data_IF_037741294468
#
_entry.id   IF_037741294468
#
_cell.length_a   1.000
_cell.length_b   1.000
_cell.length_c   1.000
_cell.angle_alpha   90.00
_cell.angle_beta   90.00
_cell.angle_gamma   90.00
#
_symmetry.space_group_name_H-M   'P 1'
#
loop_
_entity.id
_entity.type
_entity.pdbx_description
1 polymer ?
#
# COMPACT_ATOMS: atom_id res chain seq x y z
N UNK A 1 -8.98 11.53 -12.19
CA UNK A 1 -9.58 12.02 -13.42
C UNK A 1 -10.17 10.84 -14.08
N UNK A 2 -11.00 10.90 -14.93
CA UNK A 2 -11.17 9.67 -15.63
C UNK A 2 -10.04 9.56 -17.08
N UNK A 3 -9.89 7.98 -16.88
CA UNK A 3 -8.53 7.99 -17.77
C UNK A 3 -7.48 8.51 -17.80
N UNK A 4 -7.07 8.80 -16.65
CA UNK A 4 -5.49 9.73 -16.45
C UNK A 4 -4.55 8.40 -16.02
N UNK A 5 -3.10 8.86 -16.26
CA UNK A 5 -1.94 8.25 -16.57
C UNK A 5 -1.98 8.38 -15.26
N UNK A 6 -1.92 8.93 -14.02
CA UNK A 6 -2.08 8.80 -12.66
C UNK A 6 -2.98 8.68 -12.14
N UNK A 7 -2.65 8.06 -10.64
CA UNK A 7 -3.64 7.39 -9.81
C UNK A 7 -2.87 7.54 -8.46
N UNK A 8 -2.67 8.79 -7.91
CA UNK A 8 -2.08 8.85 -7.00
C UNK A 8 -3.08 8.99 -5.22
N UNK A 9 -3.18 8.01 -4.78
CA UNK A 9 -3.64 7.27 -4.15
C UNK A 9 -2.31 6.73 -2.67
N UNK A 10 -3.10 6.52 -1.64
CA UNK A 10 -2.70 5.66 -0.57
C UNK A 10 -2.46 4.23 -0.87
N UNK A 11 -1.15 3.50 -0.01
CA UNK A 11 -0.73 2.36 -0.31
C UNK A 11 -0.86 1.32 1.28
N UNK A 12 -1.66 0.79 1.20
CA UNK A 12 -1.58 -0.08 2.71
C UNK A 12 -1.21 -1.51 2.70
N UNK A 13 -0.29 -1.53 3.90
CA UNK A 13 0.52 -3.13 3.88
C UNK A 13 -0.28 -3.98 3.62
N UNK A 14 0.50 -4.83 2.84
CA UNK A 14 -0.18 -6.46 1.65
C UNK A 14 -1.37 -6.81 1.19
N UNK A 15 -1.49 -5.13 0.58
CA UNK A 15 -3.13 -4.89 -0.26
C UNK A 15 -2.54 -4.76 -1.75
N UNK A 16 -3.12 -6.16 -2.72
CA UNK A 16 -2.75 -6.41 -3.89
C UNK A 16 -3.25 -4.90 -4.63
N UNK A 17 -4.19 -4.23 -4.38
CA UNK A 17 -4.94 -3.13 -4.77
C UNK A 17 -4.03 -1.63 -4.96
N UNK A 18 -3.42 -1.55 -3.86
CA UNK A 18 -2.38 -0.38 -3.21
C UNK A 18 -3.33 -0.38 -1.78
N UNK A 19 -4.75 -0.27 -1.49
CA UNK A 19 -5.60 0.30 -0.11
C UNK A 19 -6.41 -1.16 0.06
N UNK A 20 -6.50 -0.84 1.48
CA UNK A 20 -7.96 -1.86 2.21
C UNK A 20 -8.47 -0.95 3.43
N UNK A 21 -9.22 -0.35 3.60
CA UNK A 21 -9.66 0.46 4.17
C UNK A 21 -10.03 0.12 5.50
N UNK A 22 -9.96 -1.76 5.43
CA UNK A 22 -10.09 -1.78 7.42
C UNK A 22 -8.44 -2.49 7.70
N UNK A 23 -7.48 -1.50 6.75
CA UNK A 23 -6.17 -1.37 7.19
C UNK A 23 -5.58 -0.48 7.29
N UNK A 24 -5.48 -0.29 8.59
CA UNK A 24 -4.54 1.38 8.97
C UNK A 24 -3.29 1.50 8.46
N UNK A 25 -2.68 0.34 8.02
CA UNK A 25 -0.97 0.71 7.82
C UNK A 25 -0.72 1.29 6.76
N UNK A 26 -0.20 2.38 6.57
CA UNK A 26 -0.07 2.60 5.32
C UNK A 26 1.26 2.98 5.03
N UNK A 27 2.32 2.56 4.15
CA UNK A 27 3.55 2.26 3.44
C UNK A 27 3.75 4.00 2.61
N UNK A 28 3.05 4.87 2.64
CA UNK A 28 2.60 6.14 2.03
C UNK A 28 1.80 5.94 0.90
N UNK A 29 2.53 7.05 -0.12
CA UNK A 29 0.92 7.58 -1.57
C UNK A 29 2.06 6.76 -2.85
N UNK A 30 1.79 6.44 -3.58
CA UNK A 30 1.95 6.28 -4.90
C UNK A 30 1.48 6.95 -6.23
N UNK A 31 1.77 6.68 -7.44
CA UNK A 31 1.57 7.47 -8.04
C UNK A 31 0.51 7.01 -9.53
N UNK A 32 0.96 5.40 -8.91
CA UNK A 32 0.55 4.07 -10.51
C UNK A 32 -0.14 3.35 -9.64
N UNK A 33 -1.21 3.11 -9.73
CA UNK A 33 -2.48 1.65 -9.57
C UNK A 33 -2.86 1.49 -10.39
N UNK A 34 -3.59 0.14 -10.34
CA UNK A 34 -3.95 -0.45 -11.25
C UNK A 34 -4.78 -1.65 -10.53
N UNK A 35 -6.84 -1.32 -11.09
CA UNK A 35 -7.84 -2.27 -10.52
C UNK A 35 -7.71 -3.23 -11.15
N UNK A 36 -7.20 -4.35 -11.01
CA UNK A 36 -6.99 -5.61 -11.55
C UNK A 36 -6.62 -7.22 -10.10
N UNK A 37 -7.22 -7.51 -10.26
CA UNK A 37 -6.87 -8.63 -9.45
C UNK A 37 -5.84 -9.34 -8.70
N UNK A 38 -5.06 -8.80 -9.40
CA UNK A 38 -3.28 -9.00 -8.89
C UNK A 38 -2.76 -7.88 -8.53
N UNK A 39 -1.20 -7.45 -8.36
CA UNK A 39 -0.07 -7.00 -7.56
C UNK A 39 0.05 -6.74 -8.90
N UNK A 40 -0.02 -5.00 -9.26
CA UNK A 40 0.58 -4.30 -10.01
C UNK A 40 0.80 -2.68 -9.66
N UNK A 41 1.61 -2.46 -9.89
CA UNK A 41 2.23 -0.71 -9.70
C UNK A 41 2.48 -1.02 -8.60
N UNK A 42 2.35 0.48 -8.19
CA UNK A 42 2.44 0.86 -6.75
C UNK A 42 3.81 1.48 -6.42
N UNK A 43 4.33 2.34 -7.96
CA UNK A 43 5.92 2.43 -7.86
C UNK A 43 6.49 4.10 -7.25
N UNK A 44 7.30 4.00 -7.07
CA UNK A 44 7.60 5.39 -5.92
C UNK A 44 6.87 5.56 -4.82
N UNK A 45 6.70 4.74 -3.76
CA UNK A 45 6.03 5.18 -2.81
C UNK A 45 6.80 6.62 -2.07
N UNK A 46 5.66 7.27 -1.32
CA UNK A 46 6.05 8.35 -0.52
C UNK A 46 5.28 8.61 0.52
N UNK A 47 6.29 8.59 1.63
CA UNK A 47 5.96 8.67 3.14
C UNK A 47 6.31 10.11 3.95
N UNK A 48 4.98 10.71 4.29
CA UNK A 48 5.87 11.90 4.89
C UNK A 48 5.34 11.52 6.17
N UNK A 49 6.52 11.86 7.01
CA UNK A 49 6.21 11.51 8.57
C UNK A 49 6.90 12.53 9.52
N UNK A 50 6.77 12.72 10.74
CA UNK A 50 7.91 13.11 11.57
C UNK A 50 8.40 12.22 12.53
N UNK A 51 8.43 10.92 12.39
CA UNK A 51 9.03 9.59 12.85
C UNK A 51 10.43 9.70 12.60
N UNK A 52 11.36 9.52 13.52
CA UNK A 52 13.11 9.14 12.98
C UNK A 52 12.84 8.02 11.64
N UNK A 53 14.15 8.04 11.05
CA UNK A 53 14.26 6.94 10.05
C UNK A 53 14.44 5.60 11.01
N UNK A 54 14.28 4.97 10.72
CA UNK A 54 14.88 3.32 11.38
C UNK A 54 15.97 2.62 10.43
N UNK A 55 16.95 2.06 10.79
CA UNK A 55 17.51 0.92 9.82
C UNK A 55 17.17 -0.05 8.71
N UNK A 56 15.58 -0.09 8.70
CA UNK A 56 14.93 -0.68 7.95
C UNK A 56 14.26 0.38 7.44
N UNK A 57 14.04 1.36 6.73
CA UNK A 57 13.23 2.82 5.97
C UNK A 57 11.85 1.82 5.62
N UNK A 58 12.39 0.41 4.61
CA UNK A 58 11.16 0.38 3.87
C UNK A 58 10.33 -0.85 4.17
N UNK A 59 10.51 -0.93 5.49
CA UNK A 59 9.16 -1.58 6.24
C UNK A 59 8.59 -0.39 6.88
N UNK A 60 9.09 1.22 7.26
CA UNK A 60 8.29 1.59 7.74
C UNK A 60 6.95 1.81 7.06
N UNK A 61 5.57 1.96 7.92
CA UNK A 61 4.56 2.67 7.80
C UNK A 61 4.19 3.19 8.81
N UNK A 62 2.95 4.60 8.59
CA UNK A 62 2.06 5.31 9.40
C UNK A 62 0.80 4.70 9.52
N UNK A 63 0.41 5.14 10.64
CA UNK A 63 -1.35 4.82 11.07
C UNK A 63 -1.97 5.92 10.19
N UNK A 64 -2.92 5.38 9.36
CA UNK A 64 -3.70 6.04 8.43
C UNK A 64 -5.31 6.52 9.31
N UNK A 65 -5.87 7.69 9.46
CA UNK A 65 -6.75 7.67 10.31
C UNK A 65 -8.57 7.83 9.82
N UNK A 66 -8.89 6.67 9.94
CA UNK A 66 -10.41 6.04 8.96
C UNK A 66 -11.91 6.74 10.28
N UNK A 67 -11.06 8.03 11.11
CA UNK A 67 -11.94 8.64 12.45
C UNK A 67 -12.95 9.76 11.92
N UNK A 68 -13.59 9.18 10.49
CA UNK A 68 -14.18 10.24 9.39
C UNK A 68 -13.70 11.68 8.99
N UNK A 69 -12.71 11.72 9.14
CA UNK A 69 -11.37 12.95 8.82
C UNK A 69 -10.85 12.41 7.23
N UNK A 70 -10.95 10.83 6.67
CA UNK A 70 -10.47 11.00 5.73
C UNK A 70 -11.99 11.05 4.59
N UNK A 71 -11.17 11.97 3.61
CA UNK A 71 -12.08 11.92 2.39
C UNK A 71 -11.61 11.73 1.55
N UNK A 72 -12.26 10.90 -0.03
CA UNK A 72 -11.68 10.91 -1.20
C UNK A 72 -13.29 11.16 -2.20
N UNK A 73 -12.87 11.74 -2.97
CA UNK A 73 -14.14 12.32 -4.27
C UNK A 73 -13.39 12.40 -5.06
N UNK A 74 -14.13 12.35 -6.48
CA UNK A 74 -13.92 12.34 -7.99
C UNK A 74 -12.56 13.06 -8.18
N UNK A 75 -11.08 12.97 -8.03
CA UNK A 75 -10.25 13.92 -8.32
C UNK A 75 -8.85 14.43 -7.41
N UNK A 76 -9.63 13.94 -6.00
CA UNK A 76 -8.71 14.77 -4.51
C UNK A 76 -9.67 13.67 -3.56
N UNK A 77 -7.92 12.95 -3.13
CA UNK A 77 -7.80 12.52 -1.73
C UNK A 77 -7.20 13.05 -0.66
N UNK A 78 -7.78 13.38 0.64
CA UNK A 78 -7.50 13.67 1.70
C UNK A 78 -7.34 12.81 3.09
N UNK A 79 -5.95 12.77 3.98
CA UNK A 79 -5.97 11.74 5.10
C UNK A 79 -5.13 12.34 5.99
N UNK A 80 -5.54 12.03 6.99
CA UNK A 80 -4.32 12.46 8.42
C UNK A 80 -3.42 11.09 9.08
N UNK A 81 -2.32 11.39 9.26
CA UNK A 81 -1.85 10.29 10.13
C UNK A 81 -1.44 10.78 11.78
N UNK A 82 -2.26 10.32 12.62
CA UNK A 82 -2.48 11.03 14.24
C UNK A 82 -1.43 10.62 14.63
N UNK A 83 -0.23 9.83 14.18
CA UNK A 83 0.31 8.88 15.54
C UNK A 83 1.54 10.66 15.45
N UNK A 84 1.71 11.39 14.10
CA UNK A 84 2.50 11.83 13.09
C UNK A 84 1.81 13.72 12.99
N UNK A 85 0.77 13.53 13.39
CA UNK A 85 -0.24 14.66 13.27
C UNK A 85 0.09 15.36 11.60
N UNK A 86 0.59 14.41 11.17
CA UNK A 86 0.84 14.87 9.49
C UNK A 86 -0.82 14.67 8.50
N UNK A 87 -0.97 15.54 7.61
CA UNK A 87 -2.03 15.91 6.94
C UNK A 87 -1.20 15.83 5.47
N UNK A 88 -2.14 14.90 4.42
CA UNK A 88 -1.70 14.46 3.29
C UNK A 88 -2.79 15.07 2.26
N UNK A 89 -3.00 15.25 1.67
CA UNK A 89 -3.70 15.98 0.23
C UNK A 89 -3.20 15.25 -1.09
N UNK A 90 -3.98 15.11 -1.87
CA UNK A 90 -3.48 14.08 -3.24
C UNK A 90 -4.74 14.54 -4.37
N UNK A 91 -3.72 15.35 -5.16
CA UNK A 91 -4.83 15.73 -6.48
C UNK A 91 -4.06 14.92 -7.90
N UNK A 92 -4.75 14.48 -8.56
CA UNK A 92 -4.16 14.53 -9.91
C UNK A 92 -4.95 15.02 -11.25
N UNK A 93 -4.22 15.27 -12.14
CA UNK A 93 -4.48 15.74 -13.32
C UNK A 93 -4.22 14.19 -14.14
N UNK A 94 -4.47 14.81 -15.54
CA UNK A 94 -4.03 13.85 -16.71
C UNK A 94 -3.10 12.60 -16.68
N UNK A 95 -2.13 13.60 -16.54
CA UNK A 95 -0.81 13.25 -16.49
C UNK A 95 0.48 13.64 -15.16
N UNK A 96 -0.20 14.42 -14.40
CA UNK A 96 0.22 15.01 -12.83
C UNK A 96 -0.44 14.40 -11.77
N UNK A 97 0.27 13.60 -10.86
CA UNK A 97 -0.13 14.09 -9.40
C UNK A 97 0.30 15.44 -8.60
N UNK A 98 -0.18 16.25 -7.75
CA UNK A 98 0.31 16.95 -6.94
C UNK A 98 0.08 16.56 -5.56
N UNK A 99 0.56 16.54 -5.06
CA UNK A 99 0.88 15.99 -3.19
C UNK A 99 0.71 17.50 -1.99
N UNK A 100 0.18 17.77 -1.20
CA UNK A 100 0.69 18.36 -0.52
C UNK A 100 0.27 17.96 1.48
N UNK A 101 1.44 18.06 1.53
CA UNK A 101 1.50 17.66 3.12
C UNK A 101 1.81 18.66 4.17
N UNK A 102 1.08 18.59 5.26
CA UNK A 102 1.17 19.53 6.14
C UNK A 102 1.33 18.94 7.18
N UNK A 103 2.48 19.54 8.32
CA UNK A 103 3.49 19.20 9.06
C UNK A 103 2.77 19.49 10.27
N UNK A 104 3.00 18.71 11.28
CA UNK A 104 2.67 19.89 12.74
C UNK A 104 3.74 20.69 12.99
N UNK A 105 3.32 21.86 13.78
CA UNK A 105 4.13 22.73 14.34
C UNK A 105 4.71 22.82 16.08
N UNK A 106 5.44 21.21 15.90
CA UNK A 106 5.77 20.80 17.37
C UNK A 106 7.06 20.60 17.86
N UNK A 107 7.76 21.60 16.52
CA UNK A 107 9.32 21.01 16.45
C UNK A 107 10.22 19.90 16.07
N UNK A 108 8.88 18.90 15.46
CA UNK A 108 9.79 17.63 15.09
C UNK A 108 10.22 18.28 13.25
N UNK A 109 10.82 17.23 13.45
CA UNK A 109 11.40 17.07 11.81
C UNK A 109 10.56 16.92 11.10
N UNK A 110 10.16 17.61 9.92
CA UNK A 110 9.67 16.98 8.66
C UNK A 110 10.18 16.19 7.45
N UNK A 111 10.18 15.34 7.54
CA UNK A 111 10.95 14.33 7.28
C UNK A 111 9.84 13.57 5.48
N UNK A 112 10.23 13.60 4.42
CA UNK A 112 9.49 13.19 3.24
C UNK A 112 10.45 11.99 3.10
N UNK A 113 9.91 10.37 3.19
CA UNK A 113 10.45 9.07 2.56
C UNK A 113 10.09 8.95 1.27
N UNK A 114 11.51 8.98 0.44
CA UNK A 114 10.71 8.59 -0.83
C UNK A 114 11.95 6.52 -1.71
N UNK A 115 10.71 6.06 -1.54
CA UNK A 115 11.03 4.89 -1.97
C UNK A 115 10.95 4.30 -3.35
N UNK A 116 11.79 5.26 -3.71
CA UNK A 116 12.30 4.54 -5.42
C UNK A 116 12.35 3.75 -6.02
N UNK A 117 12.73 2.33 -5.15
CA UNK A 117 12.57 0.74 -5.70
C UNK A 117 11.14 0.43 -5.37
N UNK A 118 10.31 1.09 -4.64
CA UNK A 118 9.31 0.08 -3.79
C UNK A 118 8.14 -0.01 -5.03
N UNK A 119 7.26 -1.14 -4.84
CA UNK A 119 6.42 -1.32 -5.65
C UNK A 119 5.21 -2.45 -4.89
N UNK A 120 3.89 -2.48 -5.51
CA UNK A 120 3.12 -3.45 -4.88
C UNK A 120 3.90 -4.36 -4.80
N UNK A 121 3.82 -5.01 -6.02
CA UNK A 121 4.55 -6.56 -6.35
C UNK A 121 5.63 -7.10 -5.12
N UNK A 122 6.72 -5.92 -4.96
CA UNK A 122 7.70 -6.02 -4.65
C UNK A 122 7.82 -6.31 -2.90
N UNK A 123 6.49 -5.54 -2.21
CA UNK A 123 5.93 -5.46 -0.59
C UNK A 123 5.11 -7.03 -0.32
N UNK A 124 4.56 -7.36 -1.53
CA UNK A 124 3.66 -8.13 -0.79
C UNK A 124 4.68 -9.81 -0.56
N UNK A 125 4.16 -10.26 0.46
CA UNK A 125 4.78 -11.17 0.89
C UNK A 125 4.83 -12.32 -0.02
N UNK A 126 5.52 -12.94 -0.18
CA UNK A 126 5.82 -14.15 -1.50
C UNK A 126 5.31 -15.04 -0.97
N UNK A 127 4.34 -16.23 -1.40
CA UNK A 127 3.73 -17.37 -0.70
C UNK A 127 4.96 -18.33 -0.69
N UNK A 128 5.09 -18.46 0.65
CA UNK A 128 6.48 -19.65 0.98
C UNK A 128 5.83 -20.60 -0.03
N UNK A 129 7.01 -21.06 -0.53
CA UNK A 129 6.90 -22.10 -1.62
C UNK A 129 7.47 -23.54 -0.67
N UNK A 130 6.46 -24.12 0.19
CA UNK A 130 6.54 -25.08 0.90
C UNK A 130 6.44 -26.04 0.17
N UNK A 131 7.15 -26.52 -0.43
CA UNK A 131 8.17 -28.06 -0.99
C UNK A 131 7.79 -28.76 0.11
N UNK A 132 6.14 -29.19 0.35
CA UNK A 132 6.08 -29.89 0.86
C UNK A 132 6.47 -31.46 0.22
N UNK A 133 7.78 -31.75 0.76
CA UNK A 133 7.51 -33.47 -0.44
C UNK A 133 7.09 -34.21 0.06
N UNK A 134 5.66 -34.09 -0.05
CA UNK A 134 5.24 -35.44 0.33
C UNK A 134 5.64 -36.54 -0.31
N UNK A 135 6.27 -37.66 0.36
CA UNK A 135 6.57 -38.97 0.53
C UNK A 135 5.09 -39.65 -0.06
N UNK A 136 5.10 -40.25 -1.38
CA UNK A 136 3.43 -40.81 -1.48
C UNK A 136 3.29 -42.01 -0.52
N UNK A 137 2.78 -42.00 0.08
CA UNK A 137 2.13 -42.85 1.26
C UNK A 137 0.41 -43.78 0.41
N UNK A 138 0.67 -44.56 0.31
CA UNK A 138 -0.60 -45.09 -0.45
C UNK A 138 -2.23 -45.06 -0.13
N UNK A 139 -2.06 -44.94 1.68
CA UNK A 139 -3.41 -45.13 2.69
C UNK A 139 -3.78 -44.01 2.65
N UNK A 140 -4.56 -42.99 2.40
CA UNK A 140 -5.96 -42.05 3.61
C UNK A 140 -6.50 -41.25 2.05
N UNK A 141 -7.41 -41.64 2.46
CA UNK A 141 -8.63 -40.60 1.58
C UNK A 141 -8.73 -39.02 2.03
N UNK A 142 -8.23 -37.86 0.95
CA UNK A 142 -8.58 -36.95 1.66
C UNK A 142 -9.44 -36.61 1.95
N UNK A 143 -10.05 -35.26 3.43
CA UNK A 143 -11.12 -35.09 3.84
C UNK A 143 -11.47 -33.49 3.18
N UNK A 144 -12.45 -33.23 3.04
CA UNK A 144 -12.90 -32.28 1.85
C UNK A 144 -13.40 -31.17 3.63
N UNK A 145 -12.50 -30.07 3.41
CA UNK A 145 -12.95 -28.56 3.99
C UNK A 145 -12.16 -27.46 3.14
N UNK A 146 -12.86 -26.54 3.08
CA UNK A 146 -13.14 -25.66 2.41
C UNK A 146 -12.06 -24.29 2.79
N UNK A 147 -11.04 -23.63 2.20
CA UNK A 147 -10.59 -22.66 2.96
C UNK A 147 -10.36 -21.83 1.51
N UNK A 148 -11.08 -21.08 0.90
CA UNK A 148 -10.84 -19.73 0.20
C UNK A 148 -9.38 -18.88 0.34
N UNK A 149 -8.40 -19.84 0.39
CA UNK A 149 -7.16 -18.78 0.61
C UNK A 149 -6.90 -18.02 -0.87
N UNK A 150 -7.65 -17.23 -0.40
CA UNK A 150 -7.31 -15.72 -1.62
C UNK A 150 -5.78 -15.42 -1.64
N UNK A 151 -5.41 -15.86 -2.40
CA UNK A 151 -3.59 -15.69 -3.11
C UNK A 151 -3.36 -14.72 -3.58
N UNK A 152 -2.57 -13.77 -2.85
CA UNK A 152 -2.48 -12.52 -3.69
C UNK A 152 -1.33 -13.15 -4.91
N UNK A 153 -1.82 -13.26 -6.16
CA UNK A 153 -1.57 -13.51 -7.59
C UNK A 153 -0.71 -12.22 -8.04
N UNK A 154 1.18 -12.11 -8.54
CA UNK A 154 1.34 -10.97 -8.90
C UNK A 154 1.24 -10.85 -10.39
N UNK A 155 0.54 -9.88 -11.04
CA UNK A 155 0.42 -9.92 -12.51
C UNK A 155 1.23 -10.38 -13.44
N UNK A 156 1.32 -11.74 -13.64
CA UNK A 156 2.92 -11.98 -14.64
C UNK A 156 2.38 -12.19 -15.94
N UNK A 157 3.07 -10.95 -16.97
CA UNK A 157 2.96 -10.87 -18.24
C UNK A 157 2.74 -11.84 -19.16
N UNK A 158 2.07 -12.62 -19.69
CA UNK A 158 1.98 -13.60 -20.43
C UNK A 158 3.32 -13.78 -21.33
#
# INVERSE_FOLDING_TARGET
MPFGMVQYSPDTTDTYAGYDHDNERSTGFSMTHASVGCAAFGDISMLPTTAPIGPRPWDDWEEIAHDGTEVGVPGYYTVRFPATGVTAELTATTRTGVGRFSYPANGQPALFHVRSGASLGATMPRPSRSARTTARSPDRRPPADSAARTTPTRCTSP
#
